data_IF_751277998848
#
_entry.id   IF_751277998848
#
_cell.length_a   1.000
_cell.length_b   1.000
_cell.length_c   1.000
_cell.angle_alpha   90.00
_cell.angle_beta   90.00
_cell.angle_gamma   90.00
#
_symmetry.space_group_name_H-M   'P 1'
#
loop_
_entity.id
_entity.type
_entity.pdbx_description
1 polymer ?
#
# COMPACT_ATOMS: atom_id res chain seq x y z
N UNK A 1 14.20 41.37 -6.30
CA UNK A 1 14.12 41.38 -5.99
C UNK A 1 13.51 40.88 -6.01
N UNK A 2 13.85 40.44 -6.30
CA UNK A 2 13.33 39.86 -5.76
C UNK A 2 12.57 38.94 -5.83
N UNK A 3 12.84 38.64 -6.03
CA UNK A 3 12.30 38.21 -5.93
C UNK A 3 12.29 37.47 -5.43
N UNK A 4 12.53 37.63 -5.80
CA UNK A 4 11.67 36.54 -5.70
C UNK A 4 11.14 35.46 -5.56
N UNK A 5 11.32 35.52 -5.77
CA UNK A 5 11.03 34.86 -5.97
C UNK A 5 10.22 34.05 -5.59
N UNK A 6 10.32 34.03 -5.84
CA UNK A 6 9.98 33.36 -5.24
C UNK A 6 9.16 33.17 -5.12
N UNK A 7 9.86 32.75 -5.42
CA UNK A 7 8.58 32.13 -5.50
C UNK A 7 8.26 31.35 -5.63
N UNK A 8 8.15 31.68 -5.89
CA UNK A 8 7.87 30.55 -5.83
C UNK A 8 7.36 29.76 -6.03
N UNK A 9 7.57 29.49 -6.05
CA UNK A 9 7.10 28.82 -5.90
C UNK A 9 7.10 27.86 -5.80
N UNK A 10 6.75 27.96 -5.89
CA UNK A 10 5.97 27.69 -5.50
C UNK A 10 5.25 27.16 -5.50
N UNK A 11 5.48 27.33 -5.92
CA UNK A 11 4.69 26.82 -5.36
C UNK A 11 4.13 26.12 -6.19
N UNK A 12 4.35 25.86 -6.40
CA UNK A 12 3.62 25.52 -6.06
C UNK A 12 2.84 24.48 -6.45
N UNK A 13 3.18 24.67 -6.54
CA UNK A 13 2.50 24.39 -6.92
C UNK A 13 1.92 23.97 -6.73
N UNK A 14 2.71 23.90 -6.74
CA UNK A 14 1.47 23.67 -6.68
C UNK A 14 0.88 23.25 -6.77
N UNK A 15 1.24 22.82 -6.98
CA UNK A 15 0.38 22.88 -7.30
C UNK A 15 -0.29 22.50 -7.65
N UNK A 16 0.06 21.75 -7.30
CA UNK A 16 -0.57 21.63 -7.19
C UNK A 16 -1.50 21.29 -7.49
N UNK A 17 -0.92 21.14 -7.69
CA UNK A 17 -2.09 20.56 -7.33
C UNK A 17 -2.88 19.93 -7.10
N UNK A 18 -3.02 19.69 -7.58
CA UNK A 18 -3.96 19.64 -7.39
C UNK A 18 -4.33 19.06 -7.29
N UNK A 19 -4.66 18.87 -7.51
CA UNK A 19 -5.61 17.97 -7.17
C UNK A 19 -5.78 17.91 -6.37
N UNK A 20 -5.77 17.80 -6.97
CA UNK A 20 -6.63 17.34 -6.79
C UNK A 20 -7.20 16.81 -5.79
N UNK A 21 -7.38 17.25 -6.25
CA UNK A 21 -8.05 17.34 -6.31
C UNK A 21 -8.66 17.06 -5.23
N UNK A 22 -9.39 17.23 -6.37
CA UNK A 22 -10.95 16.85 -5.96
C UNK A 22 -11.04 15.26 -5.47
N UNK A 23 -10.28 15.15 -5.72
CA UNK A 23 -9.74 13.55 -4.82
C UNK A 23 -10.29 13.78 -3.32
N UNK A 24 -11.09 13.16 -2.94
CA UNK A 24 -11.14 12.69 -1.71
C UNK A 24 -9.72 12.25 -1.01
N UNK A 25 -9.82 12.18 0.38
CA UNK A 25 -8.28 11.80 1.18
C UNK A 25 -8.27 10.24 0.65
N UNK A 26 -9.23 9.35 0.77
CA UNK A 26 -9.47 8.35 0.60
C UNK A 26 -9.07 7.61 -0.52
N UNK A 27 -9.47 8.83 -1.68
CA UNK A 27 -9.18 8.61 -3.25
C UNK A 27 -7.80 8.06 -3.91
N UNK A 28 -7.37 7.44 -2.93
CA UNK A 28 -5.60 7.52 -3.22
C UNK A 28 -5.40 6.19 -4.33
N UNK A 29 -4.35 6.79 -5.17
CA UNK A 29 -4.29 5.90 -6.42
C UNK A 29 -3.11 4.97 -6.25
N UNK A 30 -2.49 4.19 -6.83
CA UNK A 30 -1.33 3.38 -6.50
C UNK A 30 -0.03 4.03 -6.64
N UNK A 31 0.02 5.17 -7.81
CA UNK A 31 1.38 6.16 -7.87
C UNK A 31 1.36 6.52 -6.17
N UNK A 32 0.11 7.20 -6.22
CA UNK A 32 0.18 8.26 -4.79
C UNK A 32 0.48 7.32 -3.52
N UNK A 33 0.37 6.08 -3.16
CA UNK A 33 0.59 5.50 -2.54
C UNK A 33 1.72 5.10 -2.47
N UNK A 34 2.78 4.47 -3.75
CA UNK A 34 4.10 4.44 -3.97
C UNK A 34 4.86 5.68 -3.17
N UNK A 35 4.47 6.77 -3.85
CA UNK A 35 5.02 8.30 -3.16
C UNK A 35 5.28 8.32 -1.62
N UNK A 36 3.87 7.71 -0.99
CA UNK A 36 4.02 7.87 0.37
C UNK A 36 4.73 7.39 1.25
N UNK A 37 5.65 6.41 0.48
CA UNK A 37 6.27 5.14 1.01
C UNK A 37 7.91 6.20 1.47
N UNK A 38 8.03 7.90 0.64
CA UNK A 38 9.49 8.76 1.16
C UNK A 38 8.57 8.92 2.79
N UNK A 39 7.74 8.90 3.51
CA UNK A 39 7.59 9.33 4.55
C UNK A 39 7.52 8.18 5.52
N UNK A 40 7.29 9.06 7.01
CA UNK A 40 7.82 7.95 8.36
C UNK A 40 7.15 7.33 8.60
N UNK A 41 6.04 7.08 8.19
CA UNK A 41 4.85 6.57 9.03
C UNK A 41 3.77 6.41 7.64
N UNK A 42 2.93 5.01 7.71
CA UNK A 42 1.41 5.20 6.63
C UNK A 42 0.70 6.76 7.16
N UNK A 43 -0.61 6.59 6.21
CA UNK A 43 -1.51 7.35 6.81
C UNK A 43 -2.32 6.72 7.43
N UNK A 44 -2.49 7.31 8.76
CA UNK A 44 -3.51 7.11 9.71
C UNK A 44 -4.87 6.22 9.16
N UNK A 45 -5.97 6.47 8.60
CA UNK A 45 -6.82 6.38 8.01
C UNK A 45 -6.84 5.28 7.00
N UNK A 46 -5.63 4.56 6.38
CA UNK A 46 -5.31 3.21 5.58
C UNK A 46 -6.07 2.20 6.66
N UNK A 47 -6.71 1.02 5.60
CA UNK A 47 -7.26 0.05 5.67
C UNK A 47 -6.08 -0.67 6.69
N UNK A 48 -6.04 -1.29 7.47
CA UNK A 48 -5.10 -2.03 8.14
C UNK A 48 -4.06 -3.20 6.85
N UNK A 49 -4.75 -3.82 5.65
CA UNK A 49 -3.70 -4.53 4.62
C UNK A 49 -3.19 -3.97 3.73
N UNK A 50 -3.61 -2.68 3.79
CA UNK A 50 -2.46 -1.93 3.15
C UNK A 50 -1.74 -0.72 4.02
N UNK A 51 -1.83 -0.71 5.38
CA UNK A 51 -1.04 -0.39 5.98
C UNK A 51 0.47 -1.83 6.13
N UNK A 52 0.11 -2.79 6.29
CA UNK A 52 0.97 -3.28 6.20
C UNK A 52 1.52 -3.72 4.70
N UNK A 53 0.89 -3.68 3.38
CA UNK A 53 1.94 -3.64 2.21
C UNK A 53 2.69 -2.24 2.20
N UNK A 54 2.31 -0.98 3.10
CA UNK A 54 3.29 -0.13 3.11
C UNK A 54 4.42 -0.59 3.77
N UNK A 55 4.28 -0.62 5.20
CA UNK A 55 5.70 -1.30 5.81
C UNK A 55 6.54 -2.24 5.11
N UNK A 56 6.09 -3.19 4.48
CA UNK A 56 6.68 -4.17 3.80
C UNK A 56 7.42 -3.45 2.64
N UNK A 57 7.22 -2.56 1.68
CA UNK A 57 7.58 -1.63 1.20
C UNK A 57 8.79 -1.09 2.08
N UNK A 58 8.62 -0.69 2.76
CA UNK A 58 9.34 -0.28 3.72
C UNK A 58 10.71 -0.60 4.16
N UNK A 59 10.60 -2.02 3.85
CA UNK A 59 11.52 -3.26 4.34
C UNK A 59 11.12 -3.74 5.70
N UNK A 60 9.87 -3.74 6.21
CA UNK A 60 9.92 -3.57 7.52
C UNK A 60 8.88 -4.84 7.69
N UNK A 61 8.98 -6.09 7.54
CA UNK A 61 8.59 -7.23 7.19
C UNK A 61 7.52 -7.97 8.53
N UNK A 62 8.71 -7.74 9.41
CA UNK A 62 7.90 -7.95 10.53
C UNK A 62 6.46 -7.23 11.57
N UNK A 63 6.92 -5.56 10.75
CA UNK A 63 5.53 -4.69 11.28
C UNK A 63 4.66 -4.84 10.06
N UNK A 64 5.12 -5.34 9.38
CA UNK A 64 3.74 -5.85 8.18
C UNK A 64 2.98 -7.28 8.60
N UNK A 65 3.56 -8.07 9.26
CA UNK A 65 3.27 -9.07 9.36
C UNK A 65 2.46 -9.26 10.44
N UNK A 66 2.92 -8.44 11.81
CA UNK A 66 1.99 -8.40 12.69
C UNK A 66 0.78 -7.71 12.57
N UNK A 67 0.52 -6.79 11.32
CA UNK A 67 -0.59 -5.95 11.04
C UNK A 67 -1.72 -6.79 10.96
N UNK A 68 -1.34 -7.86 10.09
CA UNK A 68 -2.34 -9.10 9.71
C UNK A 68 -2.14 -10.04 9.97
N UNK A 69 -2.03 -10.53 11.06
CA UNK A 69 -1.36 -11.83 11.72
C UNK A 69 -2.66 -12.50 12.56
N UNK A 70 -3.61 -11.83 13.01
CA UNK A 70 -4.70 -11.69 13.52
C UNK A 70 -6.36 -11.48 12.39
N UNK A 71 -6.04 -10.74 11.08
CA UNK A 71 -6.44 -10.29 10.47
C UNK A 71 -7.87 -11.42 9.89
N UNK A 72 -8.87 -11.64 9.77
CA UNK A 72 -9.51 -12.79 9.14
C UNK A 72 -9.93 -12.58 7.98
N UNK A 73 -10.25 -10.99 7.87
CA UNK A 73 -10.81 -10.59 6.51
C UNK A 73 -10.31 -11.48 5.07
N UNK A 74 -10.73 -11.76 3.73
CA UNK A 74 -10.14 -12.18 2.88
C UNK A 74 -8.93 -11.12 2.13
N UNK A 75 -9.04 -9.93 2.18
CA UNK A 75 -8.11 -9.13 2.11
C UNK A 75 -6.79 -9.62 2.68
N UNK A 76 -7.26 -9.19 3.93
CA UNK A 76 -5.94 -8.98 4.65
C UNK A 76 -5.19 -10.67 4.66
N UNK A 77 -6.15 -11.89 4.83
CA UNK A 77 -5.59 -13.04 4.48
C UNK A 77 -4.72 -13.34 3.71
N UNK A 78 -5.51 -12.60 2.47
CA UNK A 78 -4.07 -12.38 1.05
C UNK A 78 -3.02 -11.70 1.25
N UNK A 79 -3.08 -10.41 1.89
CA UNK A 79 -1.64 -9.65 2.03
C UNK A 79 -0.95 -10.75 3.06
N UNK A 80 -1.33 -11.32 4.10
CA UNK A 80 -0.43 -12.53 4.95
C UNK A 80 -0.12 -13.75 4.30
N UNK A 81 -0.57 -14.04 3.31
CA UNK A 81 -0.37 -14.85 2.38
C UNK A 81 1.07 -14.85 1.39
N UNK A 82 0.83 -12.97 0.71
CA UNK A 82 2.03 -12.51 -0.02
C UNK A 82 3.28 -12.58 0.84
N UNK A 83 3.15 -11.81 2.09
CA UNK A 83 3.95 -11.58 3.20
C UNK A 83 4.47 -13.12 3.11
N UNK A 84 3.90 -14.20 3.86
CA UNK A 84 4.99 -15.59 3.65
C UNK A 84 5.31 -15.88 2.69
N UNK A 85 4.64 -15.62 1.67
CA UNK A 85 5.71 -16.19 0.13
C UNK A 85 6.75 -15.44 -0.30
N UNK A 86 6.59 -14.44 0.74
CA UNK A 86 7.79 -13.12 0.51
C UNK A 86 8.91 -13.35 1.25
N UNK A 87 8.90 -14.21 2.56
CA UNK A 87 9.55 -14.57 3.32
C UNK A 87 10.22 -16.53 2.65
N UNK A 88 9.69 -16.84 1.76
CA UNK A 88 10.10 -17.97 1.43
C UNK A 88 9.21 -19.32 2.16
N UNK A 89 7.91 -19.08 2.51
CA UNK A 89 7.16 -19.90 3.37
C UNK A 89 5.98 -20.25 2.57
N UNK A 90 6.23 -21.07 1.59
CA UNK A 90 5.48 -21.41 0.53
C UNK A 90 3.96 -22.10 0.55
N UNK A 91 4.38 -23.17 1.75
CA UNK A 91 3.62 -23.77 2.26
C UNK A 91 2.44 -22.73 3.36
N UNK A 92 2.82 -21.88 3.91
CA UNK A 92 1.97 -21.09 4.36
C UNK A 92 1.75 -20.13 3.61
N UNK A 93 2.37 -19.72 2.99
CA UNK A 93 1.33 -18.90 2.00
C UNK A 93 0.09 -19.62 1.06
N UNK A 94 0.56 -21.11 0.92
CA UNK A 94 -0.51 -21.16 0.24
C UNK A 94 -1.55 -21.61 1.21
N UNK A 95 -2.02 -21.91 2.18
CA UNK A 95 -3.05 -21.91 3.26
C UNK A 95 -3.10 -20.79 3.42
N UNK A 96 -2.48 -19.67 3.74
CA UNK A 96 -3.54 -18.43 3.79
C UNK A 96 -4.02 -18.21 2.78
N UNK A 97 -3.51 -18.39 1.25
CA UNK A 97 -3.97 -17.96 0.17
C UNK A 97 -5.15 -18.71 0.26
N UNK A 98 -5.26 -19.85 0.47
CA UNK A 98 -6.50 -20.78 -0.08
C UNK A 98 -7.88 -20.21 1.37
N UNK A 99 -7.36 -20.03 2.22
CA UNK A 99 -8.19 -19.02 2.95
C UNK A 99 -8.66 -18.04 2.50
N UNK A 100 -8.16 -17.02 2.02
CA UNK A 100 -8.48 -15.71 1.39
C UNK A 100 -9.22 -16.01 0.25
N UNK A 101 -9.68 -16.96 -0.45
CA UNK A 101 -10.44 -17.58 -1.21
C UNK A 101 -9.45 -17.36 -2.52
N UNK A 102 -8.43 -17.03 -2.96
CA UNK A 102 -8.13 -16.88 -3.75
C UNK A 102 -6.90 -18.15 -4.61
N UNK A 103 -6.95 -17.75 -6.02
CA UNK A 103 -6.27 -19.00 -7.22
C UNK A 103 -4.85 -18.20 -6.85
N UNK A 104 -3.76 -19.07 -6.59
CA UNK A 104 -2.38 -18.89 -6.60
C UNK A 104 -1.87 -18.60 -7.71
N UNK A 105 -1.69 -17.94 -8.64
CA UNK A 105 -0.39 -17.59 -9.91
C UNK A 105 0.33 -17.41 -9.73
N UNK A 106 1.21 -17.37 -8.40
CA UNK A 106 2.95 -17.00 -8.63
C UNK A 106 3.09 -15.85 -9.67
N UNK A 107 2.33 -14.82 -9.37
CA UNK A 107 3.42 -13.63 -10.23
C UNK A 107 4.96 -13.43 -9.34
N UNK A 108 5.32 -12.06 -10.37
CA UNK A 108 6.64 -12.14 -9.56
C UNK A 108 5.90 -11.28 -8.14
N UNK A 109 7.03 -10.92 -7.33
CA UNK A 109 6.45 -10.41 -5.58
C UNK A 109 5.91 -9.14 -6.03
N UNK A 110 6.84 -8.49 -6.81
CA UNK A 110 6.45 -7.17 -7.33
C UNK A 110 4.80 -7.09 -7.92
N UNK A 111 4.52 -7.79 -8.89
CA UNK A 111 3.38 -7.45 -9.69
C UNK A 111 2.03 -7.63 -8.89
N UNK A 112 2.15 -8.86 -7.58
CA UNK A 112 1.47 -9.15 -6.44
C UNK A 112 1.22 -7.97 -5.43
N UNK A 113 2.24 -7.68 -5.22
CA UNK A 113 1.99 -6.33 -3.99
C UNK A 113 0.82 -5.45 -5.09
N UNK A 114 2.02 -4.78 -6.15
CA UNK A 114 1.03 -3.93 -7.07
C UNK A 114 -0.26 -4.07 -7.10
N UNK A 115 -0.78 -5.69 -7.82
CA UNK A 115 -1.98 -5.91 -7.88
C UNK A 115 -2.77 -6.07 -6.28
N UNK A 116 -2.27 -6.05 -5.57
CA UNK A 116 -3.04 -6.27 -3.87
C UNK A 116 -3.17 -5.06 -3.21
N UNK A 117 -2.10 -3.93 -3.92
CA UNK A 117 -2.27 -2.27 -3.22
C UNK A 117 -3.31 -1.29 -4.18
N UNK A 118 -3.64 -1.84 -5.49
CA UNK A 118 -4.85 -1.68 -6.52
C UNK A 118 -6.13 -2.31 -6.24
N UNK A 119 -6.25 -3.51 -5.81
CA UNK A 119 -7.10 -3.91 -5.59
C UNK A 119 -7.82 -3.71 -3.74
N UNK A 120 -7.06 -3.20 -3.36
CA UNK A 120 -7.36 -2.41 -1.90
C UNK A 120 -8.02 -1.11 -1.76
N UNK A 121 -7.06 -0.42 -2.64
CA UNK A 121 -7.00 1.04 -3.03
C UNK A 121 -8.78 0.47 -3.77
N UNK A 122 -9.29 0.26 -4.81
CA UNK A 122 -10.41 0.22 -5.15
C UNK A 122 -11.74 -0.11 -4.13
N UNK A 123 -11.27 -0.71 -3.19
CA UNK A 123 -12.17 -1.14 -2.25
C UNK A 123 -12.73 -0.07 -1.27
N UNK A 124 -11.64 0.43 -0.90
CA UNK A 124 -11.22 1.83 -0.08
C UNK A 124 -12.80 2.92 -0.67
N UNK A 125 -12.20 3.19 -1.59
CA UNK A 125 -13.17 4.22 -2.00
C UNK A 125 -14.92 3.95 -2.18
#
# INVERSE_FOLDING_TARGET
MLFPERSPRRVVFLAQVPKPCAKKGRDMNTEEFRASLVEAAPRKALPVPLAALWWDAKGDWARAHDLVDEVETADGMAVHAYLHRKEGSASNADYWYHRAGRTFQRPTLEAEWTALVEGLLSSVG
#
